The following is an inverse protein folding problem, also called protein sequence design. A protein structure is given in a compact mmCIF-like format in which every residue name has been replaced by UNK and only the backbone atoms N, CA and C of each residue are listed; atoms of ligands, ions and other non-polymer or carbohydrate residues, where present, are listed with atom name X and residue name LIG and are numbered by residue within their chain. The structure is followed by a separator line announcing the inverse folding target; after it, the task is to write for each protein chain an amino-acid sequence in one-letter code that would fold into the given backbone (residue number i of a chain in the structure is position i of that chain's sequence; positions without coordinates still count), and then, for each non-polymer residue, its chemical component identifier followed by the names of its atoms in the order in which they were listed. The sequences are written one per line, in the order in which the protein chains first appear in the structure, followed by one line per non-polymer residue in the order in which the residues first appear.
data_IF_317940761484
#
_entry.id   IF_317940761484
#
_cell.length_a   1.000
_cell.length_b   1.000
_cell.length_c   1.000
_cell.angle_alpha   90.00
_cell.angle_beta   90.00
_cell.angle_gamma   90.00
#
_symmetry.space_group_name_H-M   'P 1'
#
loop_
_entity.id
_entity.type
_entity.pdbx_description
1 polymer ?
#
# COMPACT_ATOMS: atom_id res chain seq x y z
N UNK A 1 -5.55 -12.38 -33.38
CA UNK A 1 -5.56 -12.20 -32.27
C UNK A 1 -4.80 -13.06 -31.62
N UNK A 2 -4.74 -13.86 -31.44
CA UNK A 2 -4.22 -14.78 -30.37
C UNK A 2 -2.22 -14.65 -30.50
N UNK A 3 -1.51 -14.22 -30.84
CA UNK A 3 -0.46 -14.31 -31.76
C UNK A 3 0.19 -12.53 -30.97
N UNK A 4 -1.12 -11.61 -31.41
CA UNK A 4 -0.94 -10.14 -30.70
C UNK A 4 -0.35 -9.75 -29.35
N UNK A 5 -2.06 -10.89 -28.97
CA UNK A 5 -2.08 -11.16 -27.20
C UNK A 5 -0.99 -11.92 -26.45
N UNK A 6 -0.25 -13.31 -27.68
CA UNK A 6 0.78 -13.66 -27.31
C UNK A 6 2.08 -12.79 -27.02
N UNK A 7 2.25 -11.49 -28.17
CA UNK A 7 3.50 -10.52 -28.06
C UNK A 7 3.28 -9.70 -27.05
N UNK A 8 2.21 -9.20 -26.66
CA UNK A 8 1.68 -7.91 -25.64
C UNK A 8 2.68 -8.36 -24.37
N UNK A 9 2.02 -10.01 -24.33
CA UNK A 9 2.26 -11.15 -22.65
C UNK A 9 3.67 -10.90 -22.76
N UNK A 10 4.51 -10.97 -23.26
CA UNK A 10 5.72 -11.18 -23.40
C UNK A 10 6.77 -9.28 -23.38
N UNK A 11 6.03 -8.88 -23.80
CA UNK A 11 6.32 -7.26 -24.10
C UNK A 11 6.27 -7.09 -22.52
N UNK A 12 5.05 -7.02 -21.93
CA UNK A 12 4.44 -6.75 -20.30
C UNK A 12 5.37 -7.73 -19.47
N UNK A 13 5.70 -8.87 -19.48
CA UNK A 13 6.27 -9.60 -18.60
C UNK A 13 7.78 -9.23 -18.98
N UNK A 14 8.42 -8.76 -19.87
CA UNK A 14 9.62 -8.53 -19.47
C UNK A 14 10.14 -7.19 -19.25
N UNK A 15 9.17 -6.35 -19.23
CA UNK A 15 9.64 -4.96 -18.58
C UNK A 15 9.09 -5.15 -17.36
N UNK A 16 8.01 -5.69 -16.91
CA UNK A 16 7.70 -6.59 -15.17
C UNK A 16 8.41 -6.96 -14.81
N UNK A 17 9.36 -7.67 -15.11
CA UNK A 17 10.80 -8.58 -14.52
C UNK A 17 11.63 -7.51 -14.43
N UNK A 18 12.00 -6.55 -15.42
CA UNK A 18 12.62 -5.47 -15.64
C UNK A 18 12.86 -4.41 -14.48
N UNK A 19 11.64 -3.68 -14.58
CA UNK A 19 10.88 -2.99 -13.32
C UNK A 19 11.16 -3.77 -11.99
N UNK A 20 11.23 -4.63 -11.31
CA UNK A 20 11.17 -5.09 -10.17
C UNK A 20 12.73 -5.58 -9.99
N UNK A 21 13.86 -5.90 -11.26
CA UNK A 21 15.63 -5.99 -11.00
C UNK A 21 15.53 -4.16 -10.84
N UNK A 22 14.91 -3.41 -11.30
CA UNK A 22 15.60 -2.30 -11.27
C UNK A 22 14.85 -1.07 -10.00
N UNK A 23 14.03 -1.91 -9.25
CA UNK A 23 13.70 -1.54 -8.13
C UNK A 23 14.45 -2.21 -6.69
N UNK A 24 15.43 -3.06 -7.10
CA UNK A 24 16.03 -3.92 -6.01
C UNK A 24 17.05 -2.86 -6.39
N UNK A 25 17.80 -3.17 -7.72
CA UNK A 25 19.42 -2.38 -7.34
C UNK A 25 19.24 -1.18 -7.85
N UNK A 26 18.29 -0.05 -7.56
CA UNK A 26 18.44 1.08 -7.95
C UNK A 26 18.05 2.10 -6.65
N UNK A 27 19.25 2.37 -5.61
CA UNK A 27 18.43 3.08 -4.46
C UNK A 27 18.23 4.20 -5.03
N UNK A 28 16.64 4.70 -4.43
CA UNK A 28 16.22 5.89 -4.43
C UNK A 28 15.05 5.82 -5.94
N UNK A 29 15.05 4.68 -6.20
CA UNK A 29 13.77 4.24 -7.51
C UNK A 29 12.83 3.45 -6.53
N UNK A 30 12.51 4.30 -5.20
CA UNK A 30 11.91 3.44 -4.42
C UNK A 30 10.46 3.59 -5.14
N UNK A 31 9.81 3.84 -6.44
CA UNK A 31 8.96 3.89 -7.11
C UNK A 31 7.89 2.26 -7.77
N UNK A 32 7.85 1.43 -6.06
CA UNK A 32 7.14 0.25 -6.12
C UNK A 32 6.18 0.66 -7.48
N UNK A 33 5.30 1.91 -7.64
CA UNK A 33 4.88 1.92 -8.49
C UNK A 33 4.99 1.39 -10.08
N UNK A 34 6.12 1.74 -10.46
CA UNK A 34 6.30 1.33 -11.68
C UNK A 34 6.03 -0.07 -12.21
N UNK A 35 7.13 -1.00 -11.18
CA UNK A 35 6.26 -2.34 -11.28
C UNK A 35 4.90 -2.88 -11.39
N UNK A 36 4.54 -1.82 -10.15
CA UNK A 36 2.51 -2.26 -10.44
C UNK A 36 2.33 -2.08 -11.26
N UNK A 37 2.17 -0.75 -12.09
CA UNK A 37 2.06 -0.34 -13.11
C UNK A 37 2.12 -1.94 -14.70
N UNK A 38 3.33 -2.12 -14.35
CA UNK A 38 4.22 -2.90 -15.98
C UNK A 38 3.03 -4.64 -15.62
N UNK A 39 2.85 -4.98 -14.13
CA UNK A 39 2.50 -6.18 -13.54
C UNK A 39 1.11 -5.99 -13.83
N UNK A 40 0.51 -4.62 -13.80
CA UNK A 40 -1.22 -4.62 -14.30
C UNK A 40 -1.38 -4.85 -15.72
N UNK A 41 -0.46 -4.33 -16.00
CA UNK A 41 -0.56 -4.27 -17.80
C UNK A 41 -0.73 -5.71 -18.38
N UNK A 42 0.29 -6.43 -17.43
CA UNK A 42 0.60 -7.79 -17.42
C UNK A 42 -0.45 -8.56 -17.14
N UNK A 43 -0.94 -8.31 -15.96
CA UNK A 43 -2.08 -8.77 -14.92
C UNK A 43 -3.70 -8.95 -16.68
N UNK A 44 -3.52 -7.96 -16.95
CA UNK A 44 -5.00 -7.88 -18.24
C UNK A 44 -4.59 -8.61 -19.16
N UNK A 45 -3.25 -8.25 -19.51
CA UNK A 45 -3.05 -9.43 -20.95
C UNK A 45 -3.26 -10.73 -20.64
N UNK A 46 -3.03 -10.81 -19.80
CA UNK A 46 -2.60 -12.70 -19.58
C UNK A 46 -4.54 -12.92 -19.42
N UNK A 47 -5.20 -11.71 -18.18
CA UNK A 47 -7.35 -12.58 -17.99
C UNK A 47 -7.37 -12.35 -19.65
N UNK A 48 -7.27 -11.63 -20.92
CA UNK A 48 -7.45 -11.38 -21.74
C UNK A 48 -7.27 -12.97 -22.61
N UNK A 49 -5.77 -13.40 -22.47
CA UNK A 49 -5.29 -14.84 -23.60
C UNK A 49 -6.02 -15.75 -22.77
N UNK A 50 -6.11 -16.01 -20.96
CA UNK A 50 -6.93 -17.02 -20.52
C UNK A 50 -8.31 -17.10 -20.80
N UNK A 51 -8.92 -15.80 -21.52
CA UNK A 51 -10.64 -15.93 -22.32
C UNK A 51 -10.36 -16.56 -23.53
N UNK A 52 -9.42 -15.58 -24.20
CA UNK A 52 -9.91 -15.55 -25.84
C UNK A 52 -9.22 -17.03 -26.52
N UNK A 53 -7.80 -17.42 -25.93
CA UNK A 53 -7.34 -18.04 -26.98
C UNK A 53 -7.82 -19.82 -26.17
N UNK A 54 -8.22 -20.28 -27.22
CA UNK A 54 -8.55 -21.89 -27.32
C UNK A 54 -8.03 -23.05 -26.95
N UNK A 55 -6.27 -22.65 -28.04
CA UNK A 55 -5.67 -24.05 -27.49
C UNK A 55 -4.59 -23.38 -26.68
N UNK A 56 -4.85 -24.77 -25.69
CA UNK A 56 -4.59 -24.92 -24.51
C UNK A 56 -2.57 -24.86 -24.42
N UNK A 57 -2.03 -25.73 -25.48
CA UNK A 57 -0.52 -25.44 -25.53
C UNK A 57 -0.26 -24.50 -26.01
N UNK A 58 -0.78 -23.66 -26.99
CA UNK A 58 -0.34 -22.54 -27.43
C UNK A 58 0.07 -21.42 -25.98
N UNK A 59 -1.23 -21.19 -25.12
CA UNK A 59 -1.47 -20.57 -23.97
C UNK A 59 0.14 -21.04 -23.12
N UNK A 60 0.07 -22.17 -22.72
CA UNK A 60 0.96 -23.15 -21.90
C UNK A 60 2.13 -22.39 -22.52
N UNK A 61 2.71 -22.58 -23.76
CA UNK A 61 4.24 -22.17 -24.23
C UNK A 61 4.46 -20.72 -23.90
N UNK A 62 3.16 -19.86 -24.22
CA UNK A 62 2.93 -18.71 -23.86
C UNK A 62 3.69 -17.82 -22.13
N UNK A 63 2.59 -18.96 -21.68
CA UNK A 63 2.99 -18.59 -20.04
C UNK A 63 4.86 -19.34 -19.68
N UNK A 64 5.05 -19.96 -19.94
CA UNK A 64 6.45 -20.84 -20.22
C UNK A 64 7.57 -19.90 -20.33
N UNK A 65 6.91 -19.06 -21.69
CA UNK A 65 8.10 -18.07 -22.47
C UNK A 65 8.00 -16.60 -21.19
N UNK A 66 7.18 -16.41 -21.33
CA UNK A 66 6.81 -15.30 -20.27
C UNK A 66 7.51 -15.33 -18.94
N UNK A 67 7.18 -16.43 -17.65
CA UNK A 67 7.85 -16.44 -16.91
C UNK A 67 9.22 -16.90 -16.74
N UNK A 68 9.94 -17.45 -18.52
CA UNK A 68 11.48 -17.43 -18.73
C UNK A 68 11.83 -16.57 -18.73
N UNK A 69 11.32 -15.22 -19.26
CA UNK A 69 11.87 -14.19 -19.19
C UNK A 69 12.36 -13.66 -18.12
N UNK A 70 11.98 -14.18 -16.95
CA UNK A 70 12.62 -13.69 -15.71
C UNK A 70 13.86 -14.14 -15.18
N UNK A 71 14.48 -15.03 -16.05
CA UNK A 71 15.75 -15.66 -15.80
C UNK A 71 17.17 -14.58 -16.62
N UNK A 72 16.46 -13.42 -17.30
CA UNK A 72 17.23 -12.68 -17.93
C UNK A 72 17.66 -11.83 -16.78
N UNK A 73 16.95 -11.76 -15.49
CA UNK A 73 17.00 -11.06 -14.54
C UNK A 73 17.73 -11.42 -13.23
N UNK A 74 17.06 -12.54 -12.92
CA UNK A 74 17.78 -13.32 -12.24
C UNK A 74 18.80 -15.05 -12.57
N UNK A 75 19.71 -15.04 -12.33
CA UNK A 75 20.74 -15.86 -12.91
C UNK A 75 21.01 -17.24 -11.49
N UNK A 76 19.39 -17.81 -11.46
CA UNK A 76 19.49 -18.73 -9.76
C UNK A 76 18.82 -20.13 -10.39
N UNK A 77 19.42 -21.24 -10.56
CA UNK A 77 18.69 -22.49 -10.31
C UNK A 77 17.53 -22.79 -9.83
N UNK A 78 17.56 -22.38 -8.08
CA UNK A 78 16.83 -22.46 -7.38
C UNK A 78 15.35 -21.61 -7.64
N UNK A 79 15.02 -20.33 -8.50
CA UNK A 79 14.37 -19.67 -9.02
C UNK A 79 13.73 -20.48 -10.13
N UNK A 80 14.24 -21.78 -10.57
CA UNK A 80 13.26 -22.36 -11.86
C UNK A 80 12.40 -23.15 -10.81
N UNK A 81 12.15 -23.61 -8.99
CA UNK A 81 11.28 -24.65 -8.85
C UNK A 81 10.24 -23.28 -8.24
N UNK A 82 10.51 -21.91 -7.64
CA UNK A 82 9.34 -20.90 -7.85
C UNK A 82 8.51 -20.53 -9.29
N UNK A 83 9.54 -20.46 -10.28
CA UNK A 83 9.04 -20.43 -11.56
C UNK A 83 7.67 -21.90 -12.13
N UNK A 84 8.47 -22.95 -11.44
CA UNK A 84 7.36 -23.96 -11.82
C UNK A 84 6.29 -23.65 -10.94
N UNK A 85 6.25 -23.86 -9.57
CA UNK A 85 5.36 -23.45 -8.73
C UNK A 85 4.49 -22.53 -9.69
N UNK A 86 4.41 -21.04 -10.10
CA UNK A 86 4.11 -19.89 -10.48
C UNK A 86 3.63 -20.47 -11.69
N UNK A 87 4.29 -21.59 -12.33
CA UNK A 87 3.35 -21.68 -14.02
C UNK A 87 2.43 -22.77 -13.56
N UNK A 88 2.15 -23.57 -12.57
CA UNK A 88 1.27 -24.54 -12.02
C UNK A 88 0.13 -23.72 -11.83
N UNK A 89 0.33 -22.41 -10.81
CA UNK A 89 -0.96 -21.46 -10.47
C UNK A 89 -1.31 -20.70 -11.52
N UNK A 90 -0.26 -20.50 -12.46
CA UNK A 90 -1.16 -19.86 -13.89
C UNK A 90 -2.06 -20.94 -14.65
N UNK A 91 -1.75 -21.96 -14.72
CA UNK A 91 -2.42 -23.29 -15.27
C UNK A 91 -3.95 -23.33 -14.40
N UNK A 92 -3.81 -22.99 -13.23
CA UNK A 92 -4.86 -23.38 -12.28
C UNK A 92 -6.20 -22.53 -12.23
N UNK A 93 -4.90 -21.15 -12.40
CA UNK A 93 -5.84 -19.70 -13.36
C UNK A 93 -6.64 -19.93 -14.68
N UNK A 94 -6.13 -20.65 -15.65
CA UNK A 94 -6.73 -20.99 -17.03
C UNK A 94 -7.69 -22.10 -16.67
N UNK A 95 -7.56 -22.89 -15.86
CA UNK A 95 -8.45 -24.40 -15.76
C UNK A 95 -9.74 -23.51 -15.10
N UNK A 96 -9.49 -22.65 -13.70
CA UNK A 96 -10.26 -21.82 -13.05
C UNK A 96 -11.79 -21.05 -14.36
N UNK A 97 -10.54 -20.34 -15.20
CA UNK A 97 -11.50 -19.28 -16.24
C UNK A 97 -12.32 -20.30 -16.95
N UNK A 98 -11.69 -21.59 -17.59
CA UNK A 98 -12.44 -22.23 -18.65
C UNK A 98 -13.34 -22.90 -18.46
N UNK A 99 -13.46 -23.74 -17.03
CA UNK A 99 -14.37 -24.39 -16.46
C UNK A 99 -15.40 -23.56 -16.21
N UNK A 100 -15.45 -21.73 -16.01
CA UNK A 100 -16.33 -20.94 -16.13
C UNK A 100 -17.02 -20.66 -17.40
N UNK A 101 -16.29 -20.31 -17.98
CA UNK A 101 -16.78 -20.37 -19.26
C UNK A 101 -17.86 -21.57 -19.67
N UNK A 102 -17.12 -22.72 -19.90
CA UNK A 102 -17.64 -23.85 -20.52
C UNK A 102 -19.00 -24.30 -19.35
N UNK A 103 -19.39 -24.27 -17.95
CA UNK A 103 -20.09 -24.50 -17.11
C UNK A 103 -21.25 -23.19 -17.50
N UNK A 104 -21.18 -21.91 -17.83
CA UNK A 104 -22.17 -20.86 -17.40
C UNK A 104 -22.72 -20.87 -19.06
N UNK A 105 -23.82 -20.61 -18.27
CA UNK A 105 -25.22 -20.60 -19.37
C UNK A 105 -25.00 -19.22 -20.36
N UNK A 106 -24.68 -18.17 -19.66
CA UNK A 106 -23.81 -16.61 -20.42
C UNK A 106 -23.06 -16.42 -20.27
N UNK A 107 -22.36 -16.47 -21.08
CA UNK A 107 -20.25 -16.04 -20.81
C UNK A 107 -20.79 -14.49 -20.04
N UNK A 108 -19.86 -14.31 -19.22
CA UNK A 108 -19.36 -13.06 -18.88
C UNK A 108 -18.40 -13.50 -18.41
N UNK A 109 -17.04 -12.20 -18.59
CA UNK A 109 -15.58 -12.12 -18.75
C UNK A 109 -15.86 -11.93 -17.83
N UNK A 110 -16.17 -10.88 -16.83
CA UNK A 110 -16.17 -10.12 -15.15
C UNK A 110 -16.15 -11.74 -14.67
N UNK A 111 -17.34 -12.17 -14.66
CA UNK A 111 -17.35 -13.44 -14.12
C UNK A 111 -16.21 -14.66 -14.00
N UNK A 112 -15.68 -15.05 -14.88
CA UNK A 112 -15.43 -15.82 -15.57
C UNK A 112 -13.27 -15.32 -15.08
N UNK A 113 -13.05 -14.43 -15.13
CA UNK A 113 -12.13 -13.49 -15.01
C UNK A 113 -11.64 -13.37 -13.12
N UNK A 114 -12.65 -13.76 -12.56
CA UNK A 114 -12.86 -13.34 -11.45
C UNK A 114 -12.69 -14.45 -10.92
N UNK A 115 -12.89 -15.45 -11.07
CA UNK A 115 -12.58 -16.98 -10.71
C UNK A 115 -11.22 -17.17 -10.63
N UNK A 116 -10.77 -16.65 -11.83
CA UNK A 116 -9.15 -17.03 -12.01
C UNK A 116 -8.48 -16.34 -10.84
N UNK A 117 -8.88 -15.02 -10.74
CA UNK A 117 -7.90 -14.21 -10.57
C UNK A 117 -7.23 -14.49 -9.21
N UNK A 118 -7.21 -15.61 -8.15
CA UNK A 118 -6.86 -15.08 -7.34
C UNK A 118 -5.98 -15.90 -7.58
N UNK A 119 -5.67 -17.30 -7.55
CA UNK A 119 -4.59 -18.32 -8.47
C UNK A 119 -3.53 -17.38 -9.37
N UNK A 120 -3.66 -16.28 -10.02
CA UNK A 120 -3.09 -15.76 -10.75
C UNK A 120 -1.95 -14.65 -9.78
N UNK A 121 -3.22 -13.67 -9.15
CA UNK A 121 -2.77 -13.05 -8.20
C UNK A 121 -1.50 -13.87 -7.36
N UNK A 122 -1.57 -14.95 -6.75
CA UNK A 122 -1.07 -16.01 -6.04
C UNK A 122 0.36 -16.44 -7.13
N UNK A 123 0.51 -16.42 -8.31
CA UNK A 123 1.37 -16.88 -9.17
C UNK A 123 2.26 -15.67 -9.35
N UNK A 124 1.96 -14.57 -9.43
CA UNK A 124 2.46 -13.20 -9.37
C UNK A 124 3.20 -12.83 -7.97
N UNK A 125 2.77 -13.37 -6.75
CA UNK A 125 3.07 -12.98 -6.03
C UNK A 125 4.57 -14.02 -5.44
N UNK A 126 4.33 -15.03 -6.11
CA UNK A 126 5.58 -15.99 -5.54
C UNK A 126 6.06 -15.68 -6.40
N UNK A 127 6.51 -14.79 -7.55
CA UNK A 127 7.32 -14.83 -9.07
C UNK A 127 8.03 -13.45 -8.33
N UNK A 128 7.61 -12.77 -7.93
CA UNK A 128 8.12 -11.59 -7.35
C UNK A 128 8.98 -11.54 -6.52
N UNK A 129 8.46 -12.11 -5.42
CA UNK A 129 8.70 -12.28 -3.74
C UNK A 129 10.28 -13.30 -4.07
N UNK A 130 10.24 -13.99 -4.79
CA UNK A 130 11.28 -14.97 -5.06
C UNK A 130 12.17 -14.63 -5.89
N UNK A 131 12.26 -13.75 -6.87
CA UNK A 131 12.63 -12.88 -7.58
C UNK A 131 13.36 -12.15 -6.62
N UNK A 132 12.90 -11.47 -5.86
CA UNK A 132 13.33 -10.47 -4.68
C UNK A 132 14.33 -11.30 -3.48
N UNK A 133 13.79 -12.09 -3.37
CA UNK A 133 14.98 -12.80 -2.43
C UNK A 133 15.96 -13.51 -3.06
N UNK A 134 16.17 -13.53 -4.26
CA UNK A 134 17.04 -13.71 -4.78
C UNK A 134 18.36 -12.68 -5.14
N UNK A 135 17.77 -11.67 -5.96
CA UNK A 135 18.27 -10.54 -6.14
C UNK A 135 19.23 -10.02 -4.58
N UNK A 136 18.26 -9.60 -3.51
CA UNK A 136 18.68 -9.09 -2.75
C UNK A 136 19.87 -10.51 -1.70
N UNK A 137 19.74 -11.41 -1.85
CA UNK A 137 20.60 -12.54 -1.15
C UNK A 137 22.26 -12.24 -1.74
N UNK A 138 22.35 -11.55 -3.15
CA UNK A 138 23.69 -11.44 -3.59
C UNK A 138 24.08 -10.10 -3.93
N UNK A 139 23.51 -9.33 -2.78
CA UNK A 139 23.38 -7.79 -2.62
C UNK A 139 24.72 -7.71 -1.04
N UNK A 140 25.65 -7.03 -1.18
CA UNK A 140 26.46 -6.63 -0.02
C UNK A 140 25.65 -6.27 1.26
N UNK A 141 25.12 -6.67 2.54
CA UNK A 141 24.54 -6.18 3.16
C UNK A 141 24.50 -4.45 3.54
N UNK A 142 25.64 -4.04 3.55
CA UNK A 142 25.23 -2.58 3.82
C UNK A 142 24.32 -1.59 2.98
N UNK A 143 24.09 -2.20 1.95
CA UNK A 143 23.46 -1.11 1.29
C UNK A 143 21.71 -1.35 0.68
N UNK A 144 21.08 -2.20 1.72
CA UNK A 144 20.05 -2.74 1.58
C UNK A 144 19.07 -2.30 2.46
N UNK A 145 19.19 -0.93 2.95
CA UNK A 145 17.95 -0.31 3.75
C UNK A 145 17.77 0.94 3.03
N UNK A 146 16.33 0.78 1.99
CA UNK A 146 15.83 1.84 1.72
C UNK A 146 15.99 2.94 2.73
N UNK A 147 16.54 4.47 2.05
CA UNK A 147 16.17 5.66 2.58
C UNK A 147 14.81 5.81 2.05
N UNK A 148 13.86 6.24 2.56
CA UNK A 148 12.86 7.06 2.12
C UNK A 148 13.05 8.39 1.61
N UNK A 149 13.30 8.56 0.76
CA UNK A 149 13.47 9.73 -0.10
C UNK A 149 12.04 10.55 0.21
N UNK A 150 11.81 11.76 0.12
CA UNK A 150 10.64 12.65 -0.34
C UNK A 150 10.67 13.13 -1.84
N UNK A 151 9.48 12.13 -2.14
CA UNK A 151 8.99 12.27 -3.48
C UNK A 151 7.31 12.21 -3.76
N UNK A 152 7.49 12.92 -4.71
CA UNK A 152 5.79 13.40 -4.89
C UNK A 152 4.85 13.13 -4.84
N UNK A 153 5.28 11.43 -4.68
CA UNK A 153 4.01 10.21 -4.77
C UNK A 153 3.78 10.25 -2.73
N UNK A 154 4.99 10.11 -2.94
CA UNK A 154 4.65 9.61 -0.80
C UNK A 154 3.75 11.01 -0.16
N UNK A 155 4.29 12.38 -0.80
CA UNK A 155 2.96 13.65 0.00
C UNK A 155 2.04 12.52 -0.58
N UNK A 156 1.59 12.63 -1.52
CA UNK A 156 0.09 12.19 -2.11
C UNK A 156 -0.38 10.76 -1.07
N UNK A 157 0.25 10.03 -1.21
CA UNK A 157 -0.16 9.06 0.18
C UNK A 157 -0.17 9.56 1.42
N UNK A 158 0.75 10.29 1.71
CA UNK A 158 0.27 10.73 3.64
C UNK A 158 -0.79 11.84 3.30
N UNK A 159 -0.73 12.60 1.76
CA UNK A 159 -2.23 13.22 2.04
C UNK A 159 -3.44 12.43 2.13
N UNK A 160 -3.19 11.58 1.33
CA UNK A 160 -4.39 10.42 1.18
C UNK A 160 -4.77 10.04 2.39
N UNK A 161 -3.49 9.49 3.45
CA UNK A 161 -4.24 9.15 5.03
C UNK A 161 -4.75 9.83 5.45
N UNK A 162 -3.79 11.49 5.68
CA UNK A 162 -4.39 12.51 6.46
C UNK A 162 -5.65 12.77 6.18
N UNK A 163 -6.46 13.14 5.06
CA UNK A 163 -7.93 12.86 4.51
C UNK A 163 -8.81 12.21 5.22
N UNK A 164 -8.50 10.86 5.27
CA UNK A 164 -8.93 9.62 5.41
C UNK A 164 -9.55 9.56 7.31
N UNK A 165 -8.30 10.15 7.98
CA UNK A 165 -8.23 10.68 9.20
C UNK A 165 -9.48 11.46 9.62
N UNK A 166 -9.25 12.90 8.65
CA UNK A 166 -10.14 14.04 8.80
C UNK A 166 -10.27 14.40 7.13
N UNK A 167 -11.45 14.77 7.26
CA UNK A 167 -12.03 15.37 6.02
C UNK A 167 -11.41 16.76 5.91
N UNK A 168 -11.58 17.32 6.63
CA UNK A 168 -11.40 18.80 6.79
C UNK A 168 -9.62 19.24 6.45
N UNK A 169 -8.64 18.22 6.64
CA UNK A 169 -7.21 17.78 5.70
C UNK A 169 -7.75 17.76 4.27
N UNK A 170 -8.61 17.75 3.63
CA UNK A 170 -8.63 17.58 2.36
C UNK A 170 -8.93 18.98 1.37
N UNK A 171 -9.00 20.18 2.55
CA UNK A 171 -8.81 21.36 1.65
C UNK A 171 -7.44 22.39 1.59
N UNK A 172 -6.89 21.74 2.61
CA UNK A 172 -5.49 22.26 2.55
C UNK A 172 -4.73 21.65 1.93
N UNK A 173 -4.04 22.67 1.35
CA UNK A 173 -2.39 21.88 0.04
C UNK A 173 -1.54 21.46 0.81
N UNK A 174 -1.62 19.97 0.96
CA UNK A 174 -0.82 19.19 1.90
C UNK A 174 0.66 19.23 1.41
N UNK A 175 0.78 19.56 0.02
CA UNK A 175 2.20 19.53 -0.20
C UNK A 175 3.38 20.79 0.42
N UNK A 176 2.42 21.67 1.06
CA UNK A 176 3.57 22.77 1.76
C UNK A 176 3.15 23.23 3.17
N UNK A 177 2.40 22.00 3.36
CA UNK A 177 1.90 22.05 5.02
C UNK A 177 3.32 21.77 6.10
N UNK A 178 3.16 23.61 6.65
CA UNK A 178 4.82 23.05 7.44
C UNK A 178 4.03 22.47 8.83
N UNK A 179 4.80 22.07 9.69
CA UNK A 179 4.77 21.69 11.32
C UNK A 179 3.76 22.46 12.01
N UNK A 180 3.78 23.78 12.01
CA UNK A 180 3.00 24.68 12.69
C UNK A 180 1.95 25.07 12.55
N UNK A 181 1.50 25.11 11.00
CA UNK A 181 0.05 24.88 10.81
C UNK A 181 -0.76 23.74 10.91
N UNK A 182 0.13 22.28 10.75
CA UNK A 182 -0.45 21.17 10.90
C UNK A 182 -0.16 20.94 12.55
N UNK A 183 0.13 21.20 13.51
CA UNK A 183 -0.03 20.99 14.90
C UNK A 183 -1.06 22.47 15.24
N UNK A 184 -1.31 23.74 14.96
CA UNK A 184 -2.08 24.36 15.20
C UNK A 184 -3.19 24.02 14.38
N UNK A 185 -3.96 23.61 13.48
CA UNK A 185 -4.83 23.11 12.79
C UNK A 185 -5.26 21.70 13.97
N UNK A 186 -4.86 21.02 14.01
CA UNK A 186 -4.51 19.46 15.09
C UNK A 186 -5.23 20.28 16.80
N UNK A 187 -4.63 21.42 17.10
CA UNK A 187 -4.74 21.63 18.27
C UNK A 187 -6.33 22.23 18.15
N UNK A 188 -6.35 23.36 17.49
CA UNK A 188 -7.84 23.79 16.94
C UNK A 188 -9.17 22.85 16.93
N UNK A 189 -8.75 21.84 16.37
CA UNK A 189 -9.89 20.94 15.99
C UNK A 189 -10.25 20.09 17.41
N UNK A 190 -8.83 19.45 18.15
CA UNK A 190 -9.47 18.72 19.91
C UNK A 190 -9.89 20.11 20.49
N UNK A 191 -9.77 21.25 20.28
CA UNK A 191 -10.33 22.21 21.18
C UNK A 191 -11.50 22.28 20.22
N UNK A 192 -12.20 22.32 19.26
CA UNK A 192 -13.61 22.48 18.37
C UNK A 192 -14.64 21.41 18.71
N UNK A 193 -13.72 19.99 18.80
CA UNK A 193 -13.92 18.81 19.42
C UNK A 193 -14.96 18.20 20.71
N UNK A 194 -13.97 19.40 21.38
CA UNK A 194 -13.88 19.14 23.11
C UNK A 194 -15.38 20.24 23.09
N UNK A 195 -15.04 20.97 23.10
CA UNK A 195 -16.92 22.61 22.82
C UNK A 195 -17.86 21.52 22.23
N UNK A 196 -17.62 21.20 21.12
CA UNK A 196 -18.66 20.10 20.03
C UNK A 196 -19.51 18.92 20.93
N UNK A 197 -18.84 18.17 21.53
CA UNK A 197 -19.18 17.16 22.27
C UNK A 197 -19.45 17.81 23.78
N UNK A 198 -19.14 19.01 24.25
CA UNK A 198 -19.42 19.61 25.25
C UNK A 198 -20.78 20.04 25.64
N UNK A 199 -22.11 19.50 24.72
CA UNK A 199 -23.51 19.92 24.84
C UNK A 199 -23.29 18.82 26.03
N UNK A 200 -23.77 19.25 27.19
CA UNK A 200 -23.67 18.59 28.56
C UNK A 200 -22.55 18.37 29.49
N UNK A 201 -21.43 19.02 29.31
CA UNK A 201 -20.11 19.54 30.19
C UNK A 201 -21.04 20.68 31.54
N UNK A 202 -22.32 20.80 31.64
CA UNK A 202 -22.77 22.23 32.30
C UNK A 202 -23.18 21.33 33.83
N UNK A 203 -23.05 20.19 33.55
CA UNK A 203 -23.04 19.34 35.24
C UNK A 203 -22.08 18.38 35.15
N UNK A 204 -20.95 18.92 35.97
CA UNK A 204 -20.52 17.91 37.07
C UNK A 204 -19.26 16.52 36.82
N UNK A 205 -18.72 17.11 35.62
CA UNK A 205 -17.37 16.14 35.89
C UNK A 205 -16.38 17.60 36.65
N UNK A 206 -15.74 16.05 37.72
CA UNK A 206 -14.58 17.09 38.58
C UNK A 206 -13.97 17.23 37.76
N UNK A 207 -12.73 18.00 38.25
CA UNK A 207 -11.07 18.95 38.14
C UNK A 207 -10.86 17.37 37.77
N UNK A 208 -10.33 16.22 38.45
CA UNK A 208 -10.34 14.97 38.50
C UNK A 208 -9.80 14.33 37.62
N UNK A 209 -11.52 14.73 36.51
CA UNK A 209 -11.61 13.60 35.20
C UNK A 209 -11.22 14.14 34.33
N UNK A 210 -11.19 15.29 34.50
CA UNK A 210 -10.09 16.38 33.13
C UNK A 210 -8.58 16.06 33.16
N UNK A 211 -8.04 15.69 34.01
CA UNK A 211 -6.78 15.62 34.65
C UNK A 211 -6.45 14.10 34.02
N UNK A 212 -7.20 13.52 34.06
CA UNK A 212 -6.89 11.67 34.35
C UNK A 212 -7.46 11.99 32.69
N UNK A 213 -8.10 12.45 32.20
CA UNK A 213 -8.39 12.46 30.50
C UNK A 213 -6.98 12.58 30.02
N UNK A 214 -6.39 13.93 30.44
CA UNK A 214 -4.67 14.65 29.78
C UNK A 214 -4.38 13.59 30.14
N UNK A 215 -3.61 12.73 31.11
CA UNK A 215 -3.06 11.95 31.51
C UNK A 215 -2.92 10.56 30.43
N UNK A 216 -4.02 10.11 30.79
CA UNK A 216 -4.49 8.91 29.58
C UNK A 216 -4.09 9.60 28.73
N UNK A 217 -4.54 10.86 27.58
CA UNK A 217 -3.52 10.82 26.41
C UNK A 217 -2.23 11.52 26.15
N UNK A 218 -1.82 11.87 27.17
CA UNK A 218 -0.28 12.61 26.79
C UNK A 218 0.57 10.92 27.67
N UNK A 219 -0.15 10.00 28.01
CA UNK A 219 0.95 8.88 28.38
C UNK A 219 2.09 9.40 29.57
N UNK A 220 1.74 10.80 30.49
CA UNK A 220 2.36 10.90 31.61
C UNK A 220 1.10 11.51 32.89
N UNK A 221 1.82 11.45 33.59
CA UNK A 221 1.44 12.17 34.64
C UNK A 221 1.36 13.27 34.67
N UNK A 222 0.27 14.47 34.96
CA UNK A 222 0.55 15.79 35.10
C UNK A 222 1.11 16.26 36.21
N UNK A 223 2.20 17.32 36.37
CA UNK A 223 3.12 18.12 37.08
C UNK A 223 1.82 18.84 38.51
N UNK A 224 1.79 19.61 39.09
CA UNK A 224 0.77 20.09 40.11
C UNK A 224 0.89 21.46 39.41
N UNK A 225 1.52 22.16 38.76
CA UNK A 225 1.34 23.29 38.27
C UNK A 225 0.90 23.17 36.63
N UNK A 226 1.24 22.29 36.15
CA UNK A 226 0.29 21.60 34.88
C UNK A 226 -1.21 21.50 35.52
N UNK A 227 -1.19 21.10 36.36
CA UNK A 227 -3.14 20.55 36.90
C UNK A 227 -3.38 22.33 37.45
N UNK A 228 -2.74 22.50 37.43
CA UNK A 228 -3.36 23.92 38.16
C UNK A 228 -3.25 24.87 36.99
N UNK A 229 -2.67 24.96 35.61
CA UNK A 229 -3.10 25.91 34.90
C UNK A 229 -4.40 24.95 34.10
N UNK A 230 -4.42 23.78 33.87
CA UNK A 230 -5.79 22.97 33.32
C UNK A 230 -6.49 23.46 34.36
N UNK A 231 -6.83 23.63 35.81
CA UNK A 231 -8.05 24.53 36.47
C UNK A 231 -8.32 25.88 36.39
N UNK A 232 -7.24 26.70 36.00
CA UNK A 232 -7.55 28.25 35.67
C UNK A 232 -8.20 28.06 34.03
N UNK A 233 -7.88 27.38 33.17
CA UNK A 233 -8.47 27.45 31.97
C UNK A 233 -10.22 26.76 32.11
N UNK A 234 -10.45 25.81 32.66
CA UNK A 234 -11.88 25.62 32.79
C UNK A 234 -12.53 26.44 33.91
N UNK A 235 -11.77 27.30 35.05
CA UNK A 235 -13.19 28.55 35.43
C UNK A 235 -12.81 29.61 34.66
N UNK A 236 -12.02 30.07 33.74
CA UNK A 236 -11.84 31.25 32.91
C UNK A 236 -12.65 30.40 31.42
N UNK A 237 -12.50 29.69 31.41
CA UNK A 237 -13.90 28.86 30.41
C UNK A 237 -14.76 29.76 29.80
N UNK A 238 -15.48 29.98 32.00
CA UNK A 238 -16.92 30.80 31.38
C UNK A 238 -17.09 32.31 30.87
N UNK A 239 -15.88 32.70 30.53
CA UNK A 239 -15.88 34.81 29.69
C UNK A 239 -14.82 34.01 28.37
N UNK A 240 -15.97 34.42 27.59
CA UNK A 240 -14.88 34.03 26.12
C UNK A 240 -14.19 34.74 25.91
N UNK A 241 -14.10 36.57 26.52
CA UNK A 241 -13.29 37.70 25.49
C UNK A 241 -12.27 37.79 26.33
N UNK A 242 -11.83 37.30 27.66
CA UNK A 242 -11.03 37.76 28.16
C UNK A 242 -9.46 36.25 28.15
N UNK A 243 -10.73 34.93 27.21
CA UNK A 243 -9.79 33.88 27.30
C UNK A 243 -8.95 33.90 26.48
N UNK A 244 -8.73 34.70 24.86
CA UNK A 244 -8.35 34.54 24.03
C UNK A 244 -6.57 34.87 24.05
N UNK A 245 -5.70 35.79 25.37
CA UNK A 245 -4.71 35.57 25.45
C UNK A 245 -4.11 34.21 25.88
N UNK A 246 -4.91 34.09 27.00
CA UNK A 246 -4.70 32.29 27.42
C UNK A 246 -4.83 31.14 26.76
N UNK A 247 -5.78 31.30 25.61
CA UNK A 247 -5.85 30.24 24.56
C UNK A 247 -4.21 30.11 23.59
N UNK A 248 -3.92 31.49 23.70
CA UNK A 248 -2.96 31.47 22.31
C UNK A 248 -1.60 31.16 23.36
N UNK A 249 -1.25 31.22 24.10
CA UNK A 249 -0.41 31.03 25.14
C UNK A 249 -0.73 29.13 25.09
N UNK A 250 -1.61 28.93 25.56
CA UNK A 250 -1.91 27.49 25.94
C UNK A 250 -1.56 26.91 24.71
N UNK A 251 -2.04 27.13 23.07
CA UNK A 251 -1.96 26.80 21.97
C UNK A 251 -0.29 26.63 21.92
N UNK A 252 0.68 27.83 21.86
CA UNK A 252 1.77 27.94 21.64
C UNK A 252 2.31 26.89 22.50
N UNK A 253 2.28 26.75 24.15
CA UNK A 253 2.90 25.97 24.85
C UNK A 253 2.93 24.10 24.02
N UNK A 254 1.53 24.06 23.79
CA UNK A 254 1.25 22.65 23.74
C UNK A 254 2.17 22.30 22.14
N UNK A 255 1.70 23.23 21.39
CA UNK A 255 2.60 23.07 20.24
C UNK A 255 4.37 22.75 20.16
N UNK A 256 5.02 23.40 20.86
CA UNK A 256 6.32 23.72 21.73
C UNK A 256 6.74 22.04 22.28
N UNK A 257 5.35 21.42 22.30
CA UNK A 257 6.03 20.30 23.42
C UNK A 257 5.65 19.37 22.48
N UNK A 258 4.71 19.56 21.20
CA UNK A 258 4.90 18.60 20.43
C UNK A 258 5.62 17.88 19.26
N UNK A 259 6.04 19.60 18.73
CA UNK A 259 7.46 19.56 18.05
C UNK A 259 8.44 19.02 18.81
N UNK A 260 8.85 19.15 20.35
CA UNK A 260 10.16 18.26 21.56
C UNK A 260 9.71 17.15 21.07
N UNK A 261 8.21 16.21 21.10
CA UNK A 261 7.91 14.87 20.62
C UNK A 261 8.20 14.63 19.18
N UNK A 262 8.03 15.22 18.07
CA UNK A 262 8.13 14.87 17.02
C UNK A 262 9.58 14.72 17.12
N UNK A 263 10.28 16.01 17.35
CA UNK A 263 11.87 15.87 17.08
C UNK A 263 12.77 14.71 17.49
N UNK A 264 12.49 14.37 19.19
CA UNK A 264 12.57 12.83 19.71
C UNK A 264 12.62 11.76 18.74
N UNK A 265 11.41 12.06 17.89
CA UNK A 265 10.79 11.15 17.04
C UNK A 265 11.16 10.46 15.83
N UNK A 266 12.02 11.60 15.30
CA UNK A 266 12.06 12.13 14.08
C UNK A 266 13.97 11.67 13.95
N UNK A 267 14.71 12.51 14.84
CA UNK A 267 16.21 12.36 15.35
C UNK A 267 16.54 13.46 14.37
N UNK A 268 15.24 14.67 14.49
CA UNK A 268 15.57 15.86 14.01
C UNK A 268 15.32 17.13 14.53
N UNK A 269 15.97 18.12 14.94
CA UNK A 269 15.66 19.39 15.41
C UNK A 269 14.18 20.30 14.79
N UNK A 270 12.98 20.00 15.17
CA UNK A 270 11.78 20.92 14.36
C UNK A 270 11.78 22.38 14.85
N UNK A 271 11.73 22.94 13.76
CA UNK A 271 11.81 24.43 14.16
C UNK A 271 10.13 25.28 13.97
N UNK A 272 9.47 24.10 13.01
CA UNK A 272 8.22 24.36 12.74
C UNK A 272 7.63 24.82 11.15
N UNK A 273 8.90 25.26 10.87
CA UNK A 273 8.81 25.56 9.54
C UNK A 273 9.14 24.45 8.47
N UNK A 274 9.49 23.23 8.56
CA UNK A 274 9.66 21.96 7.97
C UNK A 274 8.44 21.48 7.60
N UNK A 275 8.34 21.09 6.08
CA UNK A 275 6.93 20.25 5.74
C UNK A 275 6.87 19.11 6.63
N UNK A 276 6.07 18.81 6.91
CA UNK A 276 5.18 17.57 7.73
C UNK A 276 5.38 16.45 7.46
N UNK A 277 6.04 16.60 5.67
CA UNK A 277 5.46 14.82 5.31
C UNK A 277 7.45 14.65 5.21
N UNK A 278 8.36 15.36 5.37
CA UNK A 278 9.78 15.74 5.66
C UNK A 278 9.87 14.97 7.08
N UNK A 279 9.64 15.50 8.07
CA UNK A 279 9.31 15.53 9.13
C UNK A 279 8.74 13.80 9.47
N UNK A 280 7.64 13.28 9.05
CA UNK A 280 7.37 11.65 8.96
C UNK A 280 7.98 11.05 7.78
N UNK A 281 9.12 11.58 7.35
CA UNK A 281 9.96 10.43 6.46
C UNK A 281 11.21 10.27 7.08
N UNK A 282 11.84 11.70 8.07
CA UNK A 282 12.15 11.70 9.04
C UNK A 282 12.38 10.67 10.39
N UNK A 283 11.23 10.73 10.75
CA UNK A 283 10.71 9.29 11.65
C UNK A 283 10.16 8.18 11.41
N UNK A 284 10.29 7.80 10.19
CA UNK A 284 9.71 6.27 9.14
C UNK A 284 11.36 5.91 9.31
N UNK A 285 12.26 6.89 8.69
CA UNK A 285 13.38 6.47 8.36
C UNK A 285 14.64 6.02 9.41
N UNK A 286 14.45 7.06 10.58
CA UNK A 286 14.68 6.83 12.18
C UNK A 286 14.26 5.47 12.49
N UNK A 287 13.20 5.18 12.19
CA UNK A 287 12.31 4.00 12.99
C UNK A 287 12.75 3.17 12.65
N UNK A 288 12.93 2.74 11.16
CA UNK A 288 13.63 1.92 10.06
C UNK A 288 15.07 1.43 10.88
N UNK A 289 16.00 2.44 10.25
CA UNK A 289 16.95 2.43 11.27
C UNK A 289 17.50 1.65 12.94
N UNK A 290 16.56 2.72 14.11
CA UNK A 290 16.41 1.76 14.99
C UNK A 290 16.13 0.56 14.70
N UNK A 291 15.09 -0.34 13.89
CA UNK A 291 14.42 -1.70 13.81
C UNK A 291 15.94 -2.53 13.35
N UNK A 292 16.76 -1.88 12.75
CA UNK A 292 17.85 -2.32 12.09
C UNK A 292 19.14 -2.54 13.02
N UNK A 293 19.33 -1.22 13.74
CA UNK A 293 20.33 -1.58 15.07
C UNK A 293 20.06 -2.21 16.20
N UNK A 294 18.70 -2.19 16.64
CA UNK A 294 18.98 -3.09 18.08
C UNK A 294 18.56 -4.25 17.80
N UNK A 295 17.58 -4.80 16.72
CA UNK A 295 17.69 -6.33 16.42
C UNK A 295 18.24 -6.89 15.49
N UNK A 296 19.38 -6.17 14.72
CA UNK A 296 19.75 -7.23 13.76
C UNK A 296 21.24 -6.98 13.78
N UNK A 297 21.82 -6.35 14.58
CA UNK A 297 23.42 -7.03 14.64
C UNK A 297 23.79 -7.98 14.18
N UNK A 298 23.27 -9.24 15.35
CA UNK A 298 23.34 -10.36 14.88
C UNK A 298 22.64 -11.00 13.65
N UNK A 299 21.29 -10.66 13.49
CA UNK A 299 20.49 -11.24 12.75
C UNK A 299 21.36 -10.83 11.26
N UNK A 300 21.90 -9.65 10.97
CA UNK A 300 22.47 -9.17 9.62
C UNK A 300 23.62 -10.22 9.13
N UNK A 301 23.88 -11.05 10.08
CA UNK A 301 24.83 -11.78 9.43
C UNK A 301 24.19 -13.31 9.08
N UNK A 302 22.89 -13.55 9.56
CA UNK A 302 22.54 -14.89 9.36
C UNK A 302 22.28 -14.64 8.06
N UNK A 303 21.96 -15.97 7.28
CA UNK A 303 21.60 -16.08 5.84
C UNK A 303 20.16 -15.85 5.99
N UNK A 304 19.52 -15.85 6.91
CA UNK A 304 17.96 -15.71 6.75
C UNK A 304 16.91 -14.45 6.69
N UNK A 305 17.88 -13.50 6.85
CA UNK A 305 16.83 -12.46 6.55
C UNK A 305 16.69 -11.61 5.75
N UNK A 306 17.35 -12.13 4.40
CA UNK A 306 16.25 -12.17 2.79
C UNK A 306 15.20 -12.81 2.38
N UNK A 307 15.19 -13.98 3.80
CA UNK A 307 14.00 -14.75 3.74
C UNK A 307 12.97 -14.24 4.33
N UNK A 308 12.94 -13.50 5.48
CA UNK A 308 11.76 -13.18 5.95
C UNK A 308 11.43 -11.55 5.03
N UNK A 309 12.42 -10.93 4.62
CA UNK A 309 11.82 -9.65 3.87
C UNK A 309 11.11 -10.42 2.84
N UNK A 310 11.70 -11.19 2.52
CA UNK A 310 10.61 -12.07 0.86
C UNK A 310 9.48 -12.38 1.46
N UNK A 311 9.05 -12.99 2.74
CA UNK A 311 7.82 -13.56 3.26
C UNK A 311 6.97 -12.06 3.52
N UNK A 312 7.28 -11.22 3.86
CA UNK A 312 6.60 -10.08 4.23
C UNK A 312 6.41 -9.79 3.08
N UNK A 313 7.37 -9.26 1.91
CA UNK A 313 7.35 -8.91 0.75
C UNK A 313 6.07 -10.06 -0.24
N UNK A 314 6.10 -10.98 0.13
CA UNK A 314 4.78 -12.03 -0.43
C UNK A 314 3.55 -11.60 0.14
N UNK A 315 3.54 -11.85 1.47
CA UNK A 315 1.86 -11.26 1.99
C UNK A 315 1.52 -9.74 1.37
N UNK A 316 2.25 -9.08 1.13
CA UNK A 316 2.05 -7.61 0.70
C UNK A 316 1.64 -7.51 -0.23
N UNK A 317 2.38 -7.69 -1.52
CA UNK A 317 1.87 -8.38 -2.82
C UNK A 317 0.91 -8.97 -2.52
N UNK A 318 0.26 -10.03 -2.06
CA UNK A 318 -0.93 -11.05 -2.73
C UNK A 318 -2.12 -10.08 -1.63
N UNK A 319 -1.74 -9.39 -0.63
CA UNK A 319 -2.79 -8.41 -0.01
C UNK A 319 -2.50 -7.14 -1.07
N UNK A 320 -2.72 -6.85 -1.84
CA UNK A 320 -2.71 -5.27 -2.33
C UNK A 320 -2.75 -5.46 -3.81
N UNK A 321 -2.28 -7.07 -4.31
CA UNK A 321 -3.12 -7.57 -5.61
C UNK A 321 -4.24 -8.41 -5.89
N UNK A 322 -4.95 -8.37 -4.75
CA UNK A 322 -6.07 -8.62 -4.13
C UNK A 322 -7.06 -7.61 -4.44
N UNK A 323 -6.73 -6.44 -3.74
CA UNK A 323 -7.13 -5.68 -4.15
C UNK A 323 -7.11 -5.11 -5.24
N UNK A 324 -6.18 -4.49 -6.08
CA UNK A 324 -5.81 -3.77 -7.54
C UNK A 324 -6.45 -5.07 -8.40
N UNK A 325 -6.83 -6.31 -8.30
CA UNK A 325 -7.43 -7.16 -8.99
C UNK A 325 -8.92 -7.12 -9.09
N UNK A 326 -9.54 -6.49 -8.06
CA UNK A 326 -11.15 -5.63 -8.22
C UNK A 326 -11.26 -4.57 -9.32
N UNK A 327 -10.17 -3.67 -9.51
CA UNK A 327 -9.94 -2.55 -10.69
C UNK A 327 -9.58 -3.41 -12.00
N UNK A 328 -8.85 -4.55 -11.60
CA UNK A 328 -8.07 -5.25 -13.50
C UNK A 328 -9.49 -5.94 -13.82
N UNK A 329 -10.15 -6.90 -13.17
CA UNK A 329 -11.24 -7.39 -13.63
C UNK A 329 -12.27 -6.63 -14.74
N UNK A 330 -12.71 -6.04 -13.89
CA UNK A 330 -13.69 -5.09 -15.27
C UNK A 330 -12.77 -4.16 -16.13
N UNK A 331 -11.77 -3.85 -16.25
CA UNK A 331 -10.70 -3.51 -17.17
C UNK A 331 -10.83 -4.55 -18.25
N UNK A 332 -10.50 -5.96 -17.71
CA UNK A 332 -10.08 -6.95 -19.05
C UNK A 332 -11.81 -7.32 -19.75
N UNK A 333 -12.96 -7.21 -18.84
CA UNK A 333 -14.29 -7.22 -19.24
C UNK A 333 -14.74 -6.02 -19.77
N UNK A 334 -13.94 -4.77 -20.14
CA UNK A 334 -14.36 -3.77 -20.74
C UNK A 334 -13.56 -3.65 -21.72
N UNK A 335 -12.36 -4.41 -22.08
CA UNK A 335 -11.85 -4.97 -23.33
C UNK A 335 -12.11 -5.78 -23.90
N UNK A 336 -12.87 -6.98 -23.72
CA UNK A 336 -13.57 -8.10 -24.29
C UNK A 336 -14.94 -7.29 -24.39
N UNK A 337 -15.44 -6.23 -24.36
CA UNK A 337 -16.62 -6.07 -24.86
C UNK A 337 -16.15 -5.02 -25.69
N UNK A 338 -15.38 -4.44 -25.82
CA UNK A 338 -14.62 -3.20 -26.89
C UNK A 338 -14.58 -4.74 -28.32
N UNK A 339 -13.62 -5.78 -27.88
CA UNK A 339 -12.93 -6.24 -29.10
C UNK A 339 -14.53 -6.51 -29.43
N UNK A 340 -15.61 -7.06 -28.90
CA UNK A 340 -16.51 -7.68 -29.36
C UNK A 340 -17.04 -6.63 -30.25
N UNK A 341 -17.23 -5.49 -29.64
CA UNK A 341 -17.90 -4.34 -30.45
C UNK A 341 -17.08 -3.73 -31.89
N UNK A 342 -16.02 -4.32 -31.88
CA UNK A 342 -14.97 -4.48 -33.55
C UNK A 342 -15.45 -5.44 -34.15
N UNK A 343 -16.16 -6.79 -33.98
CA UNK A 343 -15.93 -7.95 -34.60
C UNK A 343 -14.80 -8.26 -34.35
N UNK A 344 -13.67 -8.28 -33.57
CA UNK A 344 -13.14 -8.94 -33.47
C UNK A 344 -12.96 -10.08 -32.69
N UNK A 345 -14.11 -10.40 -32.30
CA UNK A 345 -14.71 -11.74 -31.02
C UNK A 345 -16.35 -11.78 -31.06
N UNK A 346 -16.55 -13.04 -31.61
CA UNK A 346 -17.97 -13.42 -31.32
C UNK A 346 -17.80 -14.26 -30.48
N UNK A 347 -19.91 -14.11 -29.91
CA UNK A 347 -19.93 -14.95 -28.77
C UNK A 347 -20.64 -16.00 -29.86
N UNK A 348 -20.71 -17.15 -30.14
CA UNK A 348 -21.38 -18.27 -30.84
C UNK A 348 -22.44 -18.98 -29.91
N UNK A 349 -23.45 -19.28 -30.08
CA UNK A 349 -24.28 -19.98 -29.29
C UNK A 349 -24.33 -21.08 -29.65
N UNK A 350 -24.13 -22.36 -28.95
CA UNK A 350 -23.94 -23.62 -28.79
C UNK A 350 -25.10 -24.11 -28.76
N UNK A 351 -25.96 -25.15 -29.00
CA UNK A 351 -26.67 -25.98 -28.14
C UNK A 351 -26.13 -27.22 -27.57
N UNK A 352 -25.75 -27.14 -26.01
CA UNK A 352 -25.16 -28.29 -25.41
C UNK A 352 -26.21 -29.12 -24.52
N UNK A 353 -26.03 -30.38 -24.49
CA UNK A 353 -27.31 -31.28 -23.69
C UNK A 353 -26.24 -30.93 -22.92
N UNK A 354 -26.98 -30.94 -21.77
CA UNK A 354 -26.42 -30.86 -20.41
C UNK A 354 -27.08 -31.96 -19.57
N UNK A 355 -26.22 -32.66 -19.01
CA UNK A 355 -27.36 -33.56 -17.56
C UNK A 355 -27.53 -33.09 -16.57
N UNK A 356 -28.76 -33.37 -16.18
CA UNK A 356 -29.61 -32.76 -14.90
C UNK A 356 -29.49 -33.57 -13.79
N UNK A 357 -29.02 -33.82 -12.93
CA UNK A 357 -29.11 -34.60 -11.22
C UNK A 357 -30.42 -34.51 -10.81
N UNK A 358 -31.70 -35.19 -11.19
CA UNK A 358 -32.65 -35.34 -10.74
C UNK A 358 -33.18 -35.45 -9.35
#
# INVERSE_FOLDING_TARGET
ISYVLAVLILFFAFFSWQSVDRAVFISGASDFFVPLIWFSLFFVCLGLAMLLIKEKLFLSIIFFLAISLNFFFVHNIFFLLSALIGLGLFYSAYASIQSDLLLSIKISAYKSVYRGAYPMVLALAVLISSQYFFSIKNIETKQLIPKLESNKVMDQVISFGFSKINPEFKNIETENLTVDQFLGEAFDMILKKQMENGENISEGKSLEEINMLLETQMGKELTQAEKEDVANFVETGKNPEQNLEMQAETKKIAIEQWKKELSNSAGIEIVGNEKVADVFLAMLNKKMDSFSEDNIGEARESSFFPAILAIILFFSIMSVGILVSKIWIPIVAVAVAVLRKFGIVEIVREMREVEVLK
#
